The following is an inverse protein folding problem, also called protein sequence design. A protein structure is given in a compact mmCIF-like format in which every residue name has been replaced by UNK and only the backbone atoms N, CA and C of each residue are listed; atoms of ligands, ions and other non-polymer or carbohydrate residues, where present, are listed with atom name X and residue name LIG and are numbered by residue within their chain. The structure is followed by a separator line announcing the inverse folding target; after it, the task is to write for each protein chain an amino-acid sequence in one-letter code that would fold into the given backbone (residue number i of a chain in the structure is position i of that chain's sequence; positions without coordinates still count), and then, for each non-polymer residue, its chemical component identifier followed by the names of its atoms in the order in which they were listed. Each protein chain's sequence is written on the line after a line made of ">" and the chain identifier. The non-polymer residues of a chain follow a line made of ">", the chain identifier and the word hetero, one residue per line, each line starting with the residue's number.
data_IF_644334153958
#
_entry.id   IF_644334153958
#
_cell.length_a   1.000
_cell.length_b   1.000
_cell.length_c   1.000
_cell.angle_alpha   90.00
_cell.angle_beta   90.00
_cell.angle_gamma   90.00
#
_symmetry.space_group_name_H-M   'P 1'
#
loop_
_entity.id
_entity.type
_entity.pdbx_description
1 polymer ?
#
# COMPACT_ATOMS: atom_id res chain seq x y z
N UNK A 1 -15.25 43.39 -23.96
CA UNK A 1 -15.53 42.33 -24.54
C UNK A 1 -14.69 41.23 -23.94
N UNK A 2 -15.15 40.21 -23.74
CA UNK A 2 -14.51 38.88 -23.34
C UNK A 2 -14.59 37.82 -24.32
N UNK A 3 -13.44 37.41 -24.28
CA UNK A 3 -12.97 36.39 -25.64
C UNK A 3 -12.25 35.17 -25.10
N UNK A 4 -12.91 34.37 -25.59
CA UNK A 4 -12.19 32.88 -24.99
C UNK A 4 -10.54 32.61 -24.96
N UNK A 5 -9.93 32.34 -24.09
CA UNK A 5 -8.88 32.09 -24.37
C UNK A 5 -8.19 30.73 -23.58
N UNK A 6 -7.19 30.27 -24.26
CA UNK A 6 -6.98 28.77 -24.24
C UNK A 6 -6.15 28.79 -22.44
N UNK A 7 -5.90 28.06 -21.59
CA UNK A 7 -5.07 27.82 -20.42
C UNK A 7 -5.57 26.81 -19.57
N UNK A 8 -6.50 25.95 -20.11
CA UNK A 8 -5.98 24.67 -19.44
C UNK A 8 -4.91 23.78 -19.02
N UNK A 9 -4.79 23.66 -20.33
CA UNK A 9 -2.88 22.61 -20.34
C UNK A 9 -1.93 23.37 -19.03
N UNK A 10 -1.37 24.55 -19.34
CA UNK A 10 -0.99 25.03 -18.13
C UNK A 10 -1.82 25.37 -16.77
N UNK A 11 -2.67 25.27 -16.61
CA UNK A 11 -3.03 24.96 -15.27
C UNK A 11 -2.58 23.86 -14.35
N UNK A 12 -2.79 22.52 -15.64
CA UNK A 12 -2.94 21.44 -15.14
C UNK A 12 -1.90 20.90 -14.80
N UNK A 13 -0.37 21.10 -16.06
CA UNK A 13 0.92 21.20 -15.51
C UNK A 13 1.12 21.77 -14.80
N UNK A 14 1.13 23.15 -14.29
CA UNK A 14 1.25 23.84 -12.98
C UNK A 14 0.48 23.29 -11.50
N UNK A 15 -0.71 22.93 -11.81
CA UNK A 15 -1.00 21.84 -10.71
C UNK A 15 -0.25 20.36 -10.37
N UNK A 16 0.26 19.91 -11.10
CA UNK A 16 1.04 18.48 -10.92
C UNK A 16 2.24 18.73 -10.64
N UNK A 17 2.68 20.25 -10.71
CA UNK A 17 4.00 20.63 -10.47
C UNK A 17 3.55 20.64 -9.14
N UNK A 18 2.99 21.87 -8.39
CA UNK A 18 2.11 21.97 -7.06
C UNK A 18 2.31 20.64 -6.20
N UNK A 19 1.65 19.37 -7.06
CA UNK A 19 1.38 18.25 -6.25
C UNK A 19 2.82 17.78 -5.75
N UNK A 20 3.38 17.57 -6.62
CA UNK A 20 4.73 17.14 -6.76
C UNK A 20 5.83 17.90 -5.99
N UNK A 21 5.59 18.97 -5.35
CA UNK A 21 6.43 19.84 -4.21
C UNK A 21 5.52 19.07 -3.18
N UNK A 22 4.29 19.25 -3.01
CA UNK A 22 3.63 18.60 -1.74
C UNK A 22 3.90 17.34 -1.45
N UNK A 23 3.82 16.64 -2.61
CA UNK A 23 4.48 15.18 -2.36
C UNK A 23 5.97 14.99 -1.46
N UNK A 24 6.85 15.71 -1.97
CA UNK A 24 7.98 15.94 -1.60
C UNK A 24 8.23 16.17 -0.28
N UNK A 25 7.18 17.27 -0.07
CA UNK A 25 7.41 18.19 1.08
C UNK A 25 8.68 18.89 1.36
N UNK A 26 8.92 19.63 2.75
CA UNK A 26 10.10 19.97 3.43
C UNK A 26 11.19 18.86 2.93
N UNK A 27 12.36 19.87 2.27
CA UNK A 27 13.44 19.51 1.71
C UNK A 27 14.47 18.85 3.00
N UNK A 28 14.39 19.30 4.17
CA UNK A 28 15.24 18.90 5.22
C UNK A 28 15.01 17.86 5.86
N UNK A 29 13.63 16.99 5.54
CA UNK A 29 13.37 16.07 6.07
C UNK A 29 13.66 14.64 4.76
N UNK A 30 14.87 13.95 5.30
CA UNK A 30 14.89 12.70 4.37
C UNK A 30 13.26 12.37 3.95
N UNK A 31 13.70 12.13 2.50
CA UNK A 31 12.72 11.23 1.52
C UNK A 31 12.29 10.07 1.80
N UNK A 32 10.82 10.20 1.64
CA UNK A 32 10.57 8.43 1.90
C UNK A 32 11.16 7.67 0.61
N UNK A 33 12.03 6.41 1.32
CA UNK A 33 12.51 5.00 0.26
C UNK A 33 11.60 4.24 0.14
N UNK A 34 11.51 3.16 -0.78
CA UNK A 34 10.40 2.41 -1.05
C UNK A 34 10.32 1.13 0.19
N UNK A 35 11.97 0.77 -0.10
CA UNK A 35 12.43 -0.05 1.28
C UNK A 35 11.26 0.23 2.64
N UNK A 36 11.50 1.81 2.93
CA UNK A 36 10.58 1.81 4.26
C UNK A 36 9.22 1.69 4.57
N UNK A 37 8.33 2.04 3.09
CA UNK A 37 7.69 1.71 2.90
C UNK A 37 7.03 0.50 2.35
N UNK A 38 7.91 -0.45 2.10
CA UNK A 38 7.74 -1.67 1.71
C UNK A 38 7.37 -2.74 3.39
N UNK A 39 8.59 -2.31 4.02
CA UNK A 39 9.09 -3.12 5.08
C UNK A 39 8.09 -2.58 6.38
N UNK A 40 8.19 -1.36 6.67
CA UNK A 40 7.65 -0.39 7.60
C UNK A 40 5.91 -0.46 7.68
N UNK A 41 5.16 -0.02 6.44
CA UNK A 41 4.05 0.04 6.15
C UNK A 41 3.67 -1.22 5.42
N UNK A 42 3.99 -2.37 5.38
CA UNK A 42 3.25 -3.61 4.96
C UNK A 42 2.08 -3.73 4.81
N UNK A 43 1.22 -3.50 5.77
CA UNK A 43 -0.44 -3.35 6.14
C UNK A 43 -0.92 -2.92 4.82
N UNK A 44 -0.43 -1.81 4.43
CA UNK A 44 -0.94 -0.90 3.17
C UNK A 44 -0.52 -1.26 2.19
N UNK A 45 0.66 -1.76 1.86
CA UNK A 45 1.41 -2.65 0.74
C UNK A 45 0.39 -3.71 0.13
N UNK A 46 0.23 -4.67 1.04
CA UNK A 46 -0.66 -5.50 1.30
C UNK A 46 -2.62 -5.14 0.71
N UNK A 47 -2.79 -4.64 1.59
CA UNK A 47 -4.04 -3.78 1.01
C UNK A 47 -4.16 -3.50 -0.73
N UNK A 48 -2.85 -2.43 -1.20
CA UNK A 48 -2.70 -1.92 -2.43
C UNK A 48 -2.53 -2.83 -3.47
N UNK A 49 -1.39 -4.02 -3.29
CA UNK A 49 -1.74 -5.30 -4.08
C UNK A 49 -2.83 -5.92 -3.78
N UNK A 50 -3.56 -6.53 -2.86
CA UNK A 50 -5.18 -6.56 -3.29
C UNK A 50 -6.36 -6.61 -4.13
N UNK A 51 -6.24 -5.06 -3.81
CA UNK A 51 -7.13 -3.78 -4.19
C UNK A 51 -6.96 -3.99 -5.61
N UNK A 52 -5.45 -3.38 -5.90
CA UNK A 52 -5.07 -3.00 -7.49
C UNK A 52 -5.04 -4.57 -8.49
N UNK A 53 -5.19 -5.67 -7.36
CA UNK A 53 -5.11 -7.16 -8.57
C UNK A 53 -3.79 -6.89 -8.59
N UNK A 54 -2.27 -6.97 -8.48
CA UNK A 54 -1.50 -7.30 -8.88
C UNK A 54 -0.56 -7.26 -8.21
N UNK A 55 0.05 -8.26 -7.01
CA UNK A 55 0.90 -8.76 -6.35
C UNK A 55 2.48 -8.78 -6.76
N UNK A 56 2.80 -7.09 -6.54
CA UNK A 56 4.14 -6.86 -6.36
C UNK A 56 4.32 -5.58 -5.39
N UNK A 57 5.34 -6.41 -4.25
CA UNK A 57 5.55 -5.20 -3.25
C UNK A 57 6.19 -4.07 -3.77
N UNK A 58 7.09 -3.84 -4.45
CA UNK A 58 8.15 -2.69 -4.99
C UNK A 58 6.93 -1.85 -5.29
N UNK A 59 5.93 -2.20 -6.44
CA UNK A 59 5.36 -1.37 -7.13
C UNK A 59 4.09 -0.48 -6.60
N UNK A 60 3.41 -1.99 -5.04
CA UNK A 60 2.86 -1.21 -4.57
C UNK A 60 3.03 0.22 -3.76
N UNK A 61 5.04 -0.25 -3.05
CA UNK A 61 5.09 0.58 -2.28
C UNK A 61 5.12 2.08 -3.02
N UNK A 62 5.64 1.76 -4.32
CA UNK A 62 5.97 2.99 -5.26
C UNK A 62 4.85 3.57 -5.60
N UNK A 63 3.61 3.23 -5.89
CA UNK A 63 1.94 3.27 -5.47
C UNK A 63 1.92 4.49 -4.41
N UNK A 64 1.90 3.79 -3.40
CA UNK A 64 1.73 4.59 -2.08
C UNK A 64 2.76 5.81 -2.15
N UNK A 65 3.90 5.43 -2.17
CA UNK A 65 4.42 6.62 -2.18
C UNK A 65 4.36 8.06 -3.31
N UNK A 66 3.76 7.56 -4.62
CA UNK A 66 3.51 8.56 -5.81
C UNK A 66 2.27 9.08 -5.35
N UNK A 67 1.16 8.47 -4.60
CA UNK A 67 0.04 8.87 -4.23
C UNK A 67 0.25 9.30 -2.49
N UNK A 68 1.10 9.92 -2.23
CA UNK A 68 1.51 10.47 -0.94
C UNK A 68 0.92 9.76 0.26
N UNK A 69 0.59 8.31 0.41
CA UNK A 69 -0.32 7.62 1.26
C UNK A 69 -1.53 7.55 1.08
N UNK A 70 -2.10 7.94 -0.09
CA UNK A 70 -3.77 8.11 -0.63
C UNK A 70 -3.89 6.56 -1.05
N UNK A 71 -4.51 6.03 -0.09
CA UNK A 71 -4.56 4.44 -1.05
C UNK A 71 -5.29 4.11 -1.83
N UNK A 72 -6.59 4.81 -1.55
CA UNK A 72 -7.97 4.73 -2.77
C UNK A 72 -6.62 5.28 -4.23
N UNK A 73 -5.92 5.99 -4.14
CA UNK A 73 -5.12 7.10 -5.70
C UNK A 73 -4.08 5.80 -5.71
N UNK A 74 -3.15 5.62 -4.71
CA UNK A 74 -2.43 3.85 -5.21
C UNK A 74 -3.25 2.75 -5.52
N UNK A 75 -4.17 1.95 -5.10
CA UNK A 75 -4.72 0.86 -5.82
C UNK A 75 -5.34 1.27 -7.09
N UNK A 76 -6.07 2.64 -6.93
CA UNK A 76 -5.77 2.83 -8.65
C UNK A 76 -5.21 3.44 -9.92
N UNK A 77 -3.79 3.74 -9.66
CA UNK A 77 -2.34 3.48 -9.89
C UNK A 77 -1.86 2.41 -10.61
N UNK A 78 -1.85 0.91 -9.34
CA UNK A 78 -1.69 0.23 -9.54
C UNK A 78 -2.23 -0.34 -10.59
N UNK A 79 -3.58 -0.61 -10.48
CA UNK A 79 -4.51 -1.77 -11.24
C UNK A 79 -4.70 -0.60 -12.40
N UNK A 80 -4.43 0.75 -13.17
CA UNK A 80 -4.26 1.22 -14.42
C UNK A 80 -2.98 0.79 -14.44
N UNK A 81 -1.74 0.22 -14.04
CA UNK A 81 -0.55 0.29 -14.81
C UNK A 81 -0.46 -1.51 -14.86
N UNK A 82 -1.13 -2.39 -14.19
CA UNK A 82 -1.65 -3.69 -14.52
C UNK A 82 -2.23 -3.79 -15.74
N UNK A 83 -3.05 -3.05 -16.32
CA UNK A 83 -3.64 -2.91 -17.67
C UNK A 83 -2.67 -2.98 -18.66
N UNK A 84 -1.67 -2.45 -18.70
CA UNK A 84 -0.62 -2.38 -19.76
C UNK A 84 -0.04 -3.20 -19.59
N UNK A 85 0.35 -4.70 -19.03
CA UNK A 85 1.53 -5.48 -18.54
C UNK A 85 0.51 -6.85 -19.53
N UNK A 86 1.07 -7.33 -20.04
CA UNK A 86 0.76 -8.59 -20.78
C UNK A 86 0.88 -9.61 -19.93
N UNK A 87 -0.07 -10.61 -20.09
CA UNK A 87 -0.71 -11.82 -19.96
C UNK A 87 0.37 -13.07 -19.78
N UNK A 88 1.38 -13.08 -19.48
CA UNK A 88 2.18 -13.98 -19.75
C UNK A 88 1.89 -15.58 -19.82
N UNK A 89 1.26 -15.60 -18.71
CA UNK A 89 0.67 -17.20 -18.54
C UNK A 89 -0.05 -16.72 -16.43
N UNK A 90 -1.14 -18.49 -17.24
CA UNK A 90 -1.16 -18.80 -16.07
C UNK A 90 -0.98 -19.53 -14.86
N UNK A 91 -1.22 -19.44 -13.42
CA UNK A 91 -0.99 -20.33 -12.82
C UNK A 91 -1.54 -21.71 -12.73
N UNK A 92 -1.32 -22.56 -12.18
CA UNK A 92 -2.17 -23.69 -11.36
C UNK A 92 -2.38 -22.95 -10.29
N UNK A 93 -3.72 -24.29 -9.90
CA UNK A 93 -4.38 -23.28 -8.65
C UNK A 93 -3.24 -23.41 -7.46
N UNK A 94 -3.41 -22.82 -6.19
CA UNK A 94 -2.55 -22.97 -5.00
C UNK A 94 -3.05 -24.10 -4.20
N UNK A 95 -2.21 -25.05 -3.87
CA UNK A 95 -2.83 -25.78 -2.42
C UNK A 95 -3.07 -25.05 -1.06
N UNK A 96 -3.62 -24.85 -0.56
CA UNK A 96 -3.50 -23.77 0.76
C UNK A 96 -3.46 -25.11 1.81
N UNK A 97 -3.89 -26.04 1.78
CA UNK A 97 -2.96 -27.03 3.12
C UNK A 97 -1.66 -26.98 3.11
N UNK A 98 -0.77 -26.93 2.03
CA UNK A 98 0.86 -26.86 1.89
C UNK A 98 1.07 -25.85 2.81
N UNK A 99 0.27 -24.88 3.14
CA UNK A 99 0.82 -23.41 3.23
C UNK A 99 1.80 -23.26 4.55
N UNK A 100 2.86 -22.85 4.20
CA UNK A 100 3.51 -22.70 5.63
C UNK A 100 3.22 -21.67 6.66
N UNK A 101 2.37 -21.74 7.20
CA UNK A 101 1.07 -21.08 8.32
C UNK A 101 1.67 -19.89 9.53
N UNK A 102 1.99 -18.97 9.17
CA UNK A 102 2.09 -17.87 10.15
C UNK A 102 0.98 -17.67 10.88
N UNK A 103 0.11 -17.50 10.33
CA UNK A 103 -1.19 -17.65 11.61
C UNK A 103 -2.21 -18.46 11.01
N UNK A 104 -3.10 -19.10 12.23
CA UNK A 104 -4.27 -20.15 12.02
C UNK A 104 -5.15 -20.00 13.23
N UNK A 105 -6.67 -19.41 13.20
CA UNK A 105 -7.36 -19.50 14.26
C UNK A 105 -8.37 -19.94 13.79
N UNK A 106 -9.30 -20.43 14.65
CA UNK A 106 -10.84 -20.77 14.19
C UNK A 106 -11.74 -20.64 15.68
N UNK A 107 -12.99 -19.59 15.46
CA UNK A 107 -13.81 -19.19 16.55
C UNK A 107 -14.61 -20.68 16.84
N UNK A 108 -14.59 -21.57 16.02
CA UNK A 108 -15.34 -22.59 16.13
C UNK A 108 -15.59 -23.54 17.16
N UNK A 109 -13.99 -23.85 17.48
CA UNK A 109 -13.83 -24.68 17.97
C UNK A 109 -12.64 -23.52 19.17
N UNK A 110 -12.57 -24.36 20.46
CA UNK A 110 -11.80 -23.46 21.60
C UNK A 110 -10.40 -24.24 21.31
N UNK A 111 -10.07 -25.48 20.58
CA UNK A 111 -9.35 -25.92 20.21
C UNK A 111 -9.24 -26.60 18.83
N UNK A 112 -7.86 -26.94 18.39
CA UNK A 112 -8.07 -27.75 16.76
C UNK A 112 -6.89 -28.78 17.09
N UNK A 113 -6.75 -29.20 16.21
CA UNK A 113 -5.23 -30.21 15.65
C UNK A 113 -4.24 -28.95 15.30
N UNK A 114 -3.03 -28.95 15.76
CA UNK A 114 -2.21 -27.56 15.86
C UNK A 114 -2.42 -26.51 16.97
N UNK A 115 -2.92 -26.56 17.21
CA UNK A 115 -3.57 -25.08 17.67
C UNK A 115 -4.17 -24.38 17.46
N UNK A 116 -4.28 -23.01 18.02
CA UNK A 116 -4.81 -22.00 17.95
C UNK A 116 -3.48 -21.06 17.97
N UNK A 117 -2.71 -20.66 16.37
CA UNK A 117 -2.08 -19.74 15.96
C UNK A 117 -2.18 -18.44 16.00
N UNK A 118 -2.46 -17.61 16.54
CA UNK A 118 -1.98 -16.32 16.48
C UNK A 118 -1.32 -15.53 15.49
N UNK A 119 -0.37 -15.79 15.52
CA UNK A 119 0.59 -15.22 14.54
C UNK A 119 1.08 -13.63 15.05
N UNK A 120 1.53 -12.37 14.50
CA UNK A 120 1.98 -11.04 14.23
C UNK A 120 0.33 -10.68 14.04
N UNK A 121 -0.26 -9.98 15.10
CA UNK A 121 -1.44 -9.70 14.90
C UNK A 121 -1.88 -8.22 15.84
N UNK A 122 -2.50 -7.23 15.35
CA UNK A 122 -3.52 -5.91 16.37
C UNK A 122 -4.59 -6.61 17.28
N UNK A 123 -5.01 -7.99 17.25
CA UNK A 123 -6.05 -8.26 17.86
C UNK A 123 -5.66 -8.60 19.28
N UNK A 124 -6.62 -8.01 20.26
CA UNK A 124 -5.90 -7.90 21.77
C UNK A 124 -5.76 -6.70 22.31
N UNK A 125 -4.89 -5.86 21.33
CA UNK A 125 -4.19 -4.35 21.90
C UNK A 125 -5.03 -3.80 22.30
N UNK A 126 -4.56 -2.55 23.26
CA UNK A 126 -5.21 -1.47 23.47
C UNK A 126 -4.75 -0.12 22.55
N UNK A 127 -6.05 -0.02 21.91
CA UNK A 127 -6.37 1.47 20.98
C UNK A 127 -5.73 2.06 21.61
N UNK A 128 -4.22 2.72 21.94
CA UNK A 128 -3.80 4.14 22.98
C UNK A 128 -2.65 4.23 21.94
N UNK A 129 -2.13 5.28 21.55
CA UNK A 129 -1.33 5.97 20.78
C UNK A 129 0.13 5.49 21.84
N UNK A 130 1.14 5.15 20.89
CA UNK A 130 2.76 4.65 21.68
C UNK A 130 3.34 5.85 21.59
N UNK A 131 3.55 6.54 22.53
CA UNK A 131 4.63 8.08 22.66
C UNK A 131 5.80 7.18 22.37
N UNK A 132 6.31 6.29 22.31
CA UNK A 132 7.35 5.57 22.73
C UNK A 132 7.91 5.49 21.39
N UNK A 133 7.39 5.56 19.87
CA UNK A 133 7.72 5.47 18.39
C UNK A 133 8.23 7.05 17.88
N UNK A 134 7.71 7.74 18.84
CA UNK A 134 8.25 9.00 18.21
C UNK A 134 9.34 9.59 18.76
N UNK A 135 9.95 9.06 20.11
CA UNK A 135 11.60 9.08 20.86
C UNK A 135 12.38 8.62 19.88
N UNK A 136 12.12 8.26 19.04
CA UNK A 136 13.53 7.18 18.46
C UNK A 136 14.19 5.77 19.04
N UNK A 137 13.92 4.99 18.83
CA UNK A 137 13.62 3.66 19.54
C UNK A 137 15.03 3.40 20.26
#
# INVERSE_FOLDING_TARGET
>A
MYVAVKGGEKAIDNAHALLAEERRGDADVPELALDQIKQQMSLAVDRVMGEGSLYDPDLAALAIKQAQGDLVEAVFLLRAFRTTLPRLAVSTPIDTAMMTVRRRISATFKDLPGGQVLGPTYDYTHRLLDFALAAGG
#
